data_IF_788753863588
#
_entry.id   IF_788753863588
#
_cell.length_a   1.000
_cell.length_b   1.000
_cell.length_c   1.000
_cell.angle_alpha   90.00
_cell.angle_beta   90.00
_cell.angle_gamma   90.00
#
_symmetry.space_group_name_H-M   'P 1'
#
loop_
_entity.id
_entity.type
_entity.pdbx_description
1 polymer ?
#
# COMPACT_ATOMS: atom_id res chain seq x y z
N UNK A 1 -1.63 -63.25 6.45
CA UNK A 1 -1.41 -61.77 6.51
C UNK A 1 -2.74 -61.49 6.16
N UNK A 2 -3.71 -61.04 6.39
CA UNK A 2 -4.74 -60.13 5.67
C UNK A 2 -4.84 -58.52 5.92
N UNK A 3 -4.28 -57.81 4.84
CA UNK A 3 -4.79 -56.32 4.83
C UNK A 3 -6.03 -56.37 4.79
N UNK A 4 -6.34 -55.51 5.84
CA UNK A 4 -7.84 -54.79 5.94
C UNK A 4 -7.33 -53.04 5.12
N UNK A 5 -8.05 -53.37 3.75
CA UNK A 5 -8.40 -51.90 3.23
C UNK A 5 -9.70 -50.93 3.57
N UNK A 6 -9.03 -50.04 4.56
CA UNK A 6 -10.41 -49.36 5.35
C UNK A 6 -10.73 -47.95 3.74
N UNK A 7 -11.94 -48.12 3.09
CA UNK A 7 -12.26 -47.50 2.06
C UNK A 7 -12.43 -45.85 2.80
N UNK A 8 -11.74 -45.06 1.98
CA UNK A 8 -11.76 -43.54 2.57
C UNK A 8 -12.88 -42.51 1.20
N UNK A 9 -13.84 -42.57 1.74
CA UNK A 9 -15.02 -42.08 1.17
C UNK A 9 -14.75 -40.59 0.93
N UNK A 10 -14.70 -40.49 -0.33
CA UNK A 10 -14.65 -38.99 -0.70
C UNK A 10 -15.80 -38.10 -0.16
N UNK A 11 -15.28 -37.12 0.33
CA UNK A 11 -16.28 -35.95 1.05
C UNK A 11 -16.24 -34.96 -0.28
N UNK A 12 -17.24 -35.27 -1.08
CA UNK A 12 -17.72 -34.58 -2.02
C UNK A 12 -18.13 -33.23 -1.33
N UNK A 13 -17.49 -32.35 -1.06
CA UNK A 13 -18.41 -31.36 -0.73
C UNK A 13 -18.72 -29.99 -2.10
N UNK A 14 -20.07 -30.35 -2.48
CA UNK A 14 -20.61 -29.23 -3.26
C UNK A 14 -20.48 -27.94 -3.08
N UNK A 15 -19.66 -27.66 -2.72
CA UNK A 15 -19.57 -26.04 -2.02
C UNK A 15 -19.73 -25.12 -3.33
N UNK A 16 -20.68 -24.59 -3.19
CA UNK A 16 -21.23 -23.47 -3.80
C UNK A 16 -20.23 -22.52 -4.07
N UNK A 17 -19.52 -21.86 -4.48
CA UNK A 17 -18.73 -20.79 -3.78
C UNK A 17 -19.15 -19.52 -4.02
N UNK A 18 -19.51 -18.51 -3.00
CA UNK A 18 -20.18 -18.26 -2.79
C UNK A 18 -20.06 -16.84 -3.83
N UNK A 19 -20.85 -15.88 -4.46
CA UNK A 19 -20.42 -15.20 -5.60
C UNK A 19 -20.70 -13.61 -4.26
N UNK A 20 -19.38 -13.27 -4.75
CA UNK A 20 -18.49 -12.07 -3.90
C UNK A 20 -19.44 -10.63 -4.76
N UNK A 21 -19.70 -10.05 -4.07
CA UNK A 21 -20.37 -8.57 -4.42
C UNK A 21 -19.15 -7.89 -4.35
N UNK A 22 -19.18 -6.76 -4.92
CA UNK A 22 -17.96 -5.81 -5.24
C UNK A 22 -18.68 -4.19 -4.60
N UNK A 23 -17.41 -3.47 -4.07
CA UNK A 23 -17.52 -2.10 -3.65
C UNK A 23 -16.46 -1.38 -3.77
N UNK A 24 -16.49 -0.10 -3.59
CA UNK A 24 -15.22 0.69 -4.01
C UNK A 24 -15.77 2.19 -2.89
N UNK A 25 -14.50 2.53 -2.37
CA UNK A 25 -14.37 3.67 -2.06
C UNK A 25 -13.47 3.95 -2.49
N UNK A 26 -13.30 5.36 -2.52
CA UNK A 26 -12.12 6.75 -3.16
C UNK A 26 -12.62 7.85 -2.68
N UNK A 27 -11.08 8.12 -2.06
CA UNK A 27 -10.78 9.41 -1.83
C UNK A 27 -9.44 10.08 -2.30
N UNK A 28 -9.56 11.73 -2.61
CA UNK A 28 -8.68 12.51 -2.69
C UNK A 28 -7.50 12.69 -1.43
N UNK A 29 -6.30 12.00 -1.65
CA UNK A 29 -5.33 11.98 -0.01
C UNK A 29 -3.75 11.61 -0.35
N UNK A 30 -3.00 12.37 0.31
CA UNK A 30 -1.50 12.42 0.12
C UNK A 30 -0.97 12.99 -1.53
N UNK A 31 -2.23 14.09 -1.77
CA UNK A 31 -1.93 14.45 -3.48
C UNK A 31 -2.27 13.53 -4.54
N UNK A 32 -3.33 11.72 -3.96
CA UNK A 32 -3.50 11.63 -5.38
C UNK A 32 -4.79 11.02 -4.73
N UNK A 33 -5.62 10.33 -6.09
CA UNK A 33 -6.49 9.37 -5.98
C UNK A 33 -6.23 8.46 -4.78
N UNK A 34 -6.68 7.80 -3.96
CA UNK A 34 -6.39 6.38 -3.68
C UNK A 34 -7.81 5.58 -3.45
N UNK A 35 -8.03 4.34 -3.46
CA UNK A 35 -9.26 3.46 -3.44
C UNK A 35 -8.92 2.41 -3.04
N UNK A 36 -10.23 2.11 -2.32
CA UNK A 36 -10.34 0.79 -1.59
C UNK A 36 -11.49 0.13 -2.02
N UNK A 37 -10.97 -0.82 -2.84
CA UNK A 37 -12.08 -2.10 -2.87
C UNK A 37 -12.68 -3.44 -2.49
N UNK A 38 -13.44 -3.67 -2.20
CA UNK A 38 -13.94 -4.92 -1.05
C UNK A 38 -14.48 -5.92 -1.90
N UNK A 39 -14.35 -7.13 -1.72
CA UNK A 39 -15.04 -8.12 -2.40
C UNK A 39 -15.83 -9.04 -0.87
N UNK A 40 -17.34 -9.09 -0.71
CA UNK A 40 -17.62 -9.63 -0.29
C UNK A 40 -18.91 -10.38 -0.31
N UNK A 41 -19.61 -11.18 0.52
CA UNK A 41 -21.26 -11.75 0.32
C UNK A 41 -21.91 -10.71 0.66
N UNK A 42 -21.66 -9.61 1.24
CA UNK A 42 -22.48 -8.71 1.50
C UNK A 42 -21.54 -7.13 1.84
N UNK A 43 -20.97 -6.95 0.70
CA UNK A 43 -20.08 -5.49 0.43
C UNK A 43 -20.41 -4.02 1.28
N UNK A 44 -21.44 -3.81 1.37
CA UNK A 44 -22.31 -2.90 1.72
C UNK A 44 -22.77 -2.79 3.04
N UNK A 45 -21.97 -3.91 3.87
CA UNK A 45 -22.17 -3.87 5.22
C UNK A 45 -21.22 -2.71 6.15
N UNK A 46 -22.08 -2.05 7.20
CA UNK A 46 -21.38 -0.93 8.57
C UNK A 46 -19.98 -1.00 8.55
N UNK A 47 -19.48 -2.41 9.24
CA UNK A 47 -18.06 -2.62 9.52
C UNK A 47 -17.16 -2.53 8.59
N UNK A 48 -17.24 -2.85 7.12
CA UNK A 48 -16.58 -2.64 5.82
C UNK A 48 -16.81 -0.95 5.26
N UNK A 49 -18.06 -0.31 5.81
CA UNK A 49 -17.57 1.20 5.55
C UNK A 49 -16.86 2.01 6.63
N UNK A 50 -16.94 1.52 7.93
CA UNK A 50 -16.32 2.02 8.64
C UNK A 50 -14.39 1.56 9.11
N UNK A 51 -14.55 0.49 8.97
CA UNK A 51 -12.46 -0.19 8.08
C UNK A 51 -12.60 1.20 6.64
N UNK A 52 -13.33 1.28 6.08
CA UNK A 52 -12.59 2.18 4.61
C UNK A 52 -12.13 3.10 4.92
N UNK A 53 -12.72 4.05 5.53
CA UNK A 53 -13.17 5.17 6.28
C UNK A 53 -11.94 5.41 7.16
N UNK A 54 -11.40 4.31 7.94
CA UNK A 54 -10.02 4.12 9.15
C UNK A 54 -9.24 4.25 8.42
N UNK A 55 -8.92 3.41 7.10
CA UNK A 55 -7.52 3.63 6.30
C UNK A 55 -8.18 4.98 5.69
N UNK A 56 -8.51 5.30 5.10
CA UNK A 56 -8.67 6.87 4.85
C UNK A 56 -7.73 7.84 5.96
N UNK A 57 -8.58 8.22 7.19
CA UNK A 57 -7.93 8.40 8.09
C UNK A 57 -6.88 8.17 8.36
N UNK A 58 -6.51 7.19 8.09
CA UNK A 58 -4.80 6.99 8.35
C UNK A 58 -3.89 7.40 7.61
N UNK A 59 -4.41 7.38 6.39
CA UNK A 59 -3.71 8.13 5.34
C UNK A 59 -3.46 9.62 5.00
N UNK A 60 -4.60 9.98 5.83
CA UNK A 60 -4.86 11.86 6.19
C UNK A 60 -3.63 11.98 7.18
N UNK A 61 -2.98 11.32 8.26
CA UNK A 61 -2.69 11.01 9.23
C UNK A 61 -1.01 10.79 8.85
N UNK A 62 -0.80 10.15 8.07
CA UNK A 62 0.49 10.08 7.25
C UNK A 62 0.43 11.32 6.35
N UNK A 63 -0.36 11.91 5.49
CA UNK A 63 -0.38 13.15 5.13
C UNK A 63 0.42 14.31 5.78
N UNK A 64 -0.31 14.46 6.97
CA UNK A 64 -0.31 15.64 7.84
C UNK A 64 1.07 15.34 8.94
N UNK A 65 1.47 13.96 8.98
CA UNK A 65 2.94 13.70 9.32
C UNK A 65 3.78 14.30 8.48
N UNK A 66 3.94 13.56 6.92
CA UNK A 66 4.85 13.01 6.06
C UNK A 66 4.96 13.76 4.98
N UNK A 67 3.83 14.51 5.02
CA UNK A 67 4.07 15.16 3.93
C UNK A 67 5.45 16.18 3.04
N UNK A 68 6.11 16.01 2.35
CA UNK A 68 6.46 16.97 1.65
C UNK A 68 6.69 18.49 0.79
N UNK A 69 4.69 18.69 0.91
CA UNK A 69 4.21 19.80 0.20
C UNK A 69 3.26 20.50 1.37
N UNK A 70 2.84 20.15 2.28
CA UNK A 70 1.97 20.92 3.37
C UNK A 70 3.27 21.37 4.28
N UNK A 71 2.90 22.76 4.49
CA UNK A 71 3.98 23.76 5.12
C UNK A 71 4.21 23.10 6.61
N UNK A 72 2.83 22.77 7.08
CA UNK A 72 2.31 22.45 8.20
C UNK A 72 2.57 21.23 8.68
N UNK A 73 3.24 19.80 7.84
CA UNK A 73 3.31 18.94 8.19
C UNK A 73 4.83 18.73 9.36
N UNK A 74 4.84 17.86 10.03
CA UNK A 74 5.55 17.27 10.93
C UNK A 74 7.18 17.26 10.46
N UNK A 75 7.47 16.65 9.64
CA UNK A 75 8.59 16.35 8.65
C UNK A 75 8.64 18.20 8.05
N UNK A 76 8.44 18.97 7.56
CA UNK A 76 8.19 20.46 7.22
C UNK A 76 8.67 21.20 8.15
N UNK A 77 8.10 21.10 9.02
CA UNK A 77 8.20 21.85 10.09
C UNK A 77 9.60 21.37 11.13
N UNK A 78 10.13 20.48 11.11
CA UNK A 78 11.54 19.61 11.58
C UNK A 78 12.65 20.05 10.81
N UNK A 79 12.24 20.13 9.28
CA UNK A 79 13.52 20.33 8.09
C UNK A 79 13.36 22.12 8.38
N UNK A 80 12.64 23.24 8.71
CA UNK A 80 12.60 24.40 8.85
C UNK A 80 13.04 24.63 10.02
N UNK A 81 12.90 24.19 10.81
CA UNK A 81 13.60 24.27 12.74
C UNK A 81 12.31 25.11 13.12
N UNK A 82 11.37 24.96 12.89
CA UNK A 82 10.25 25.40 13.74
C UNK A 82 9.17 24.31 14.29
N UNK A 83 9.72 23.39 14.72
CA UNK A 83 9.25 22.19 15.57
C UNK A 83 10.85 21.25 16.71
N UNK A 84 10.64 21.30 17.56
CA UNK A 84 11.42 20.61 18.57
C UNK A 84 11.14 18.87 18.12
N UNK A 85 12.17 17.70 18.03
CA UNK A 85 11.87 16.70 18.39
C UNK A 85 10.58 16.16 19.39
N UNK A 86 10.79 16.53 20.59
CA UNK A 86 9.96 15.91 21.39
C UNK A 86 7.98 16.61 21.08
N UNK A 87 7.96 17.76 20.09
CA UNK A 87 6.72 18.15 19.03
C UNK A 87 6.45 17.40 18.07
N UNK A 88 7.34 16.67 17.44
CA UNK A 88 7.10 15.47 16.38
C UNK A 88 6.54 14.16 16.76
N UNK A 89 5.60 13.87 15.61
CA UNK A 89 4.79 12.45 15.64
C UNK A 89 5.54 11.47 15.55
N UNK A 90 5.95 10.44 16.89
CA UNK A 90 6.72 9.28 16.38
C UNK A 90 6.63 8.66 14.67
N UNK A 91 5.93 8.44 13.98
CA UNK A 91 6.34 7.88 13.14
C UNK A 91 7.03 8.66 11.84
N UNK A 92 7.76 9.96 12.11
CA UNK A 92 8.72 10.63 11.60
C UNK A 92 10.16 9.48 12.12
N UNK A 93 10.38 9.68 13.06
CA UNK A 93 11.42 8.42 13.79
C UNK A 93 11.12 7.04 13.26
N UNK A 94 10.28 6.17 13.37
CA UNK A 94 9.93 5.15 12.30
C UNK A 94 10.28 5.01 10.74
N UNK A 95 9.88 5.75 10.22
CA UNK A 95 10.15 6.08 9.04
C UNK A 95 11.63 6.73 8.82
N UNK A 96 12.32 7.19 9.54
CA UNK A 96 13.58 7.33 9.33
C UNK A 96 14.43 6.12 9.50
N UNK A 97 14.11 5.38 10.40
CA UNK A 97 14.39 3.79 10.31
C UNK A 97 14.61 3.27 9.65
N UNK A 98 13.37 3.10 8.92
CA UNK A 98 13.21 2.15 7.34
C UNK A 98 14.11 2.66 6.88
N UNK A 99 13.90 3.74 6.36
CA UNK A 99 14.93 4.41 5.13
C UNK A 99 16.19 4.21 5.43
N UNK A 100 17.10 4.33 6.53
CA UNK A 100 18.24 4.03 6.96
C UNK A 100 18.24 2.26 6.46
N UNK A 101 17.32 1.48 6.87
CA UNK A 101 17.38 0.00 6.64
C UNK A 101 16.97 -0.02 5.45
N UNK A 102 16.30 0.53 4.58
CA UNK A 102 16.30 0.47 2.64
C UNK A 102 17.22 0.97 2.22
N UNK A 103 18.27 2.18 3.13
CA UNK A 103 19.33 2.31 2.57
C UNK A 103 20.57 1.08 2.29
N UNK A 104 20.25 0.88 3.47
CA UNK A 104 21.46 -0.43 3.59
C UNK A 104 21.09 -1.78 2.79
N UNK A 105 20.08 -2.06 2.80
CA UNK A 105 19.86 -3.21 1.93
C UNK A 105 19.58 -2.98 0.48
N UNK A 106 20.00 -2.01 0.28
CA UNK A 106 19.63 -1.43 -1.29
C UNK A 106 21.29 -0.93 -1.56
N UNK A 107 22.22 -1.41 -0.95
CA UNK A 107 23.74 -0.90 -1.18
C UNK A 107 23.62 0.64 -1.24
N UNK A 108 22.63 1.21 -1.07
CA UNK A 108 22.85 2.79 -1.09
C UNK A 108 22.27 2.76 -2.59
N UNK A 109 21.52 1.83 -3.27
CA UNK A 109 20.50 2.17 -4.70
C UNK A 109 19.21 3.16 -4.21
N UNK A 110 18.78 2.97 -2.79
CA UNK A 110 17.64 3.72 -2.04
C UNK A 110 18.39 4.88 -1.11
N UNK A 111 18.17 6.08 -1.54
CA UNK A 111 18.67 7.05 -0.32
C UNK A 111 17.40 7.97 -0.06
N UNK A 112 17.22 8.36 0.79
CA UNK A 112 16.15 9.12 1.57
C UNK A 112 17.18 10.31 1.63
N UNK A 113 17.71 10.66 1.81
CA UNK A 113 18.93 11.71 1.94
C UNK A 113 19.42 12.68 0.52
N UNK A 114 18.43 13.34 0.44
CA UNK A 114 18.72 14.64 -1.30
C UNK A 114 19.58 15.39 -1.25
N UNK A 115 20.24 15.38 -1.86
CA UNK A 115 21.96 16.64 -1.98
C UNK A 115 20.57 17.53 -2.85
N UNK A 116 20.56 18.88 -2.31
CA UNK A 116 20.24 20.36 -2.81
C UNK A 116 21.39 21.45 -3.06
N UNK A 117 21.32 22.03 -4.09
CA UNK A 117 22.05 23.23 -4.16
C UNK A 117 22.57 24.00 -3.34
N UNK A 118 23.54 24.50 -3.02
CA UNK A 118 24.81 24.72 -1.60
C UNK A 118 25.00 23.91 -0.60
N UNK A 119 25.28 22.57 -1.36
CA UNK A 119 26.07 21.06 -0.08
C UNK A 119 24.86 20.92 0.30
N UNK A 120 23.41 21.51 0.76
CA UNK A 120 22.41 21.28 1.70
C UNK A 120 21.80 19.49 1.32
N UNK A 121 22.32 18.79 2.30
CA UNK A 121 20.98 17.30 2.66
C UNK A 121 19.95 17.74 3.58
N UNK A 122 18.98 16.95 2.29
CA UNK A 122 17.02 17.37 2.90
C UNK A 122 16.83 15.65 3.00
N UNK A 123 16.26 15.55 4.07
CA UNK A 123 15.56 13.89 3.90
C UNK A 123 13.81 13.88 2.97
N UNK A 124 13.99 13.23 2.32
CA UNK A 124 13.17 12.82 1.65
C UNK A 124 12.47 11.73 1.52
N UNK A 125 11.39 11.11 2.45
CA UNK A 125 11.06 9.46 2.63
C UNK A 125 10.29 9.36 1.57
N UNK A 126 9.61 10.15 0.57
CA UNK A 126 8.79 10.00 -0.25
C UNK A 126 8.85 8.74 -1.30
N UNK A 127 9.83 8.01 -1.60
CA UNK A 127 10.27 7.09 -1.58
C UNK A 127 9.84 5.69 -1.00
N UNK A 128 9.54 6.00 0.07
CA UNK A 128 9.15 4.70 0.95
C UNK A 128 8.01 5.10 1.52
N UNK A 129 7.86 6.42 1.95
CA UNK A 129 6.32 6.54 2.82
C UNK A 129 4.90 6.09 1.85
N UNK A 130 4.78 6.13 1.03
CA UNK A 130 3.04 5.58 0.07
C UNK A 130 2.94 4.14 0.39
N UNK A 131 4.28 3.26 0.00
CA UNK A 131 3.96 1.80 0.37
C UNK A 131 3.85 1.50 1.98
N UNK A 132 4.51 2.39 2.54
CA UNK A 132 4.95 2.25 4.03
C UNK A 132 3.14 2.49 4.66
N UNK A 133 2.39 3.73 4.23
CA UNK A 133 1.34 4.18 4.87
C UNK A 133 -0.05 3.30 4.18
N UNK A 134 0.06 2.60 3.07
CA UNK A 134 -0.31 1.76 2.62
C UNK A 134 -1.01 0.31 3.15
N UNK A 135 0.28 -0.15 3.55
CA UNK A 135 0.83 -1.09 4.36
C UNK A 135 0.03 -1.13 5.79
N UNK A 136 0.51 0.01 6.38
CA UNK A 136 0.27 0.23 8.04
C UNK A 136 -1.60 0.63 8.16
N UNK A 137 -1.95 0.86 6.47
CA UNK A 137 -3.48 1.50 6.67
C UNK A 137 -4.29 0.12 6.46
N UNK A 138 -3.70 -0.88 5.81
CA UNK A 138 -4.22 -2.29 5.42
C UNK A 138 -4.76 -3.02 6.44
N UNK A 139 -4.22 -2.47 7.77
CA UNK A 139 -4.38 -3.15 9.21
C UNK A 139 -6.02 -2.98 9.61
N UNK A 140 -6.49 -1.88 9.42
CA UNK A 140 -7.88 -1.60 9.88
C UNK A 140 -8.78 -2.51 8.66
N UNK A 141 -9.17 -2.91 7.19
CA UNK A 141 -9.23 -4.16 6.86
C UNK A 141 -9.07 -5.53 6.77
N UNK A 142 -7.82 -5.50 7.53
CA UNK A 142 -7.47 -7.47 8.22
C UNK A 142 -8.44 -7.68 9.10
N UNK A 143 -8.84 -6.69 10.00
CA UNK A 143 -9.76 -7.01 11.33
C UNK A 143 -11.15 -7.58 10.78
N UNK A 144 -11.74 -7.20 9.72
CA UNK A 144 -12.86 -7.03 9.13
C UNK A 144 -12.97 -8.52 8.65
N UNK A 145 -14.31 -9.40 9.21
CA UNK A 145 -14.44 -10.40 8.99
C UNK A 145 -15.00 -10.88 7.22
N UNK A 146 -14.09 -11.76 6.42
CA UNK A 146 -14.91 -11.82 5.17
C UNK A 146 -14.94 -11.26 4.48
N UNK A 147 -13.86 -10.63 4.33
CA UNK A 147 -13.85 -9.66 3.07
C UNK A 147 -12.26 -10.23 2.22
N UNK A 148 -12.27 -9.88 1.00
CA UNK A 148 -11.26 -9.44 0.32
C UNK A 148 -10.73 -8.23 -0.29
N UNK A 149 -9.77 -7.33 0.09
CA UNK A 149 -9.27 -6.14 0.24
C UNK A 149 -8.50 -6.00 -0.84
N UNK A 150 -8.61 -4.81 -1.69
CA UNK A 150 -7.02 -4.09 -2.70
C UNK A 150 -7.48 -2.52 -2.26
N UNK A 151 -6.24 -2.10 -2.02
CA UNK A 151 -5.97 -0.58 -1.86
C UNK A 151 -5.06 -0.20 -3.04
N UNK A 152 -5.42 0.59 -3.78
CA UNK A 152 -4.69 1.50 -4.82
C UNK A 152 -4.41 3.08 -4.72
N UNK A 153 -2.99 3.07 -4.10
CA UNK A 153 -2.28 4.45 -3.88
C UNK A 153 -1.90 4.77 -4.81
N UNK A 154 -2.28 5.53 -5.92
CA UNK A 154 -1.44 6.39 -7.48
C UNK A 154 -0.45 4.95 -7.93
N UNK A 155 -1.01 3.82 -8.22
CA UNK A 155 -0.14 2.78 -8.27
C UNK A 155 0.24 1.88 -7.83
N UNK A 156 0.53 2.29 -6.20
CA UNK A 156 0.88 1.17 -5.52
C UNK A 156 -0.48 0.32 -4.96
N UNK A 157 0.02 -0.43 -5.04
CA UNK A 157 -1.14 -1.41 -4.54
C UNK A 157 -0.93 -2.83 -3.74
N UNK A 158 -1.69 -2.72 -2.74
CA UNK A 158 -1.76 -3.75 -1.42
C UNK A 158 -3.09 -4.52 -1.39
N UNK A 159 -3.01 -5.89 -1.74
CA UNK A 159 -4.49 -6.74 -1.58
C UNK A 159 -3.53 -7.54 -0.39
N UNK A 160 -5.44 -8.37 0.09
CA UNK A 160 -5.05 -8.82 1.07
C UNK A 160 -6.51 -9.80 1.22
N UNK A 161 -6.82 -10.18 2.61
CA UNK A 161 -7.95 -10.81 3.50
C UNK A 161 -8.09 -10.14 4.90
N UNK A 162 -9.58 -9.92 5.25
CA UNK A 162 -9.72 -9.73 6.34
C UNK A 162 -9.80 -11.42 6.72
N UNK A 163 -10.36 -11.29 8.21
CA UNK A 163 -10.57 -12.56 9.21
C UNK A 163 -11.36 -13.52 8.39
N UNK A 164 -10.87 -15.09 8.35
CA UNK A 164 -11.68 -16.20 8.08
C UNK A 164 -11.85 -16.13 6.51
N UNK A 165 -11.48 -15.39 5.40
CA UNK A 165 -11.16 -15.60 3.87
C UNK A 165 -9.93 -16.25 3.49
N UNK A 166 -9.31 -16.63 3.80
CA UNK A 166 -7.99 -17.34 3.80
C UNK A 166 -7.68 -18.26 2.74
N UNK A 167 -9.14 -19.65 2.40
CA UNK A 167 -9.21 -20.21 1.70
C UNK A 167 -9.89 -19.89 0.46
N UNK A 168 -10.56 -18.71 0.78
CA UNK A 168 -11.48 -18.49 -0.66
C UNK A 168 -11.20 -17.03 -1.33
N UNK A 169 -9.62 -16.56 -1.18
CA UNK A 169 -9.37 -15.58 -1.39
C UNK A 169 -9.18 -15.19 -2.93
N UNK A 170 -10.32 -14.54 -3.27
CA UNK A 170 -10.40 -13.81 -4.91
C UNK A 170 -9.21 -13.51 -5.71
N UNK A 171 -9.13 -13.93 -6.09
CA UNK A 171 -7.72 -13.21 -7.47
C UNK A 171 -8.00 -11.76 -7.70
N UNK A 172 -6.94 -10.79 -7.33
CA UNK A 172 -7.09 -9.33 -7.92
C UNK A 172 -5.94 -9.52 -9.39
N UNK A 173 -6.60 -9.01 -10.53
CA UNK A 173 -5.80 -8.54 -11.52
C UNK A 173 -5.77 -7.12 -11.72
N UNK A 174 -4.14 -6.79 -11.85
CA UNK A 174 -3.76 -5.85 -11.65
C UNK A 174 -3.54 -5.43 -13.11
N UNK A 175 -3.46 -4.37 -14.26
CA UNK A 175 -3.09 -4.00 -15.40
C UNK A 175 -1.94 -3.04 -15.27
N UNK A 176 -0.89 -3.63 -15.58
CA UNK A 176 0.13 -2.56 -16.19
C UNK A 176 0.17 -1.60 -17.16
N UNK A 177 -0.31 -0.67 -16.88
CA UNK A 177 -0.27 0.34 -18.43
C UNK A 177 1.03 0.16 -19.48
N UNK A 178 0.63 0.34 -21.02
CA UNK A 178 1.87 0.77 -21.53
C UNK A 178 2.57 2.06 -21.43
N UNK A 179 3.94 2.46 -20.72
CA UNK A 179 4.32 3.60 -21.04
C UNK A 179 4.04 4.43 -22.05
N UNK A 180 3.84 3.44 -23.45
CA UNK A 180 4.79 4.34 -24.45
C UNK A 180 2.80 4.63 -25.45
N UNK A 181 1.78 3.96 -25.02
CA UNK A 181 0.86 4.19 -25.54
C UNK A 181 -0.48 3.99 -24.31
N UNK A 182 -1.43 5.65 -23.84
CA UNK A 182 -1.81 5.80 -22.94
C UNK A 182 -3.08 4.78 -22.90
N UNK A 183 -3.36 4.40 -22.14
CA UNK A 183 -4.84 3.38 -22.02
C UNK A 183 -4.54 2.19 -22.26
N UNK A 184 -3.07 1.65 -22.97
CA UNK A 184 -3.24 0.29 -23.23
C UNK A 184 -2.96 -0.40 -22.31
N UNK A 185 -2.87 -1.49 -22.00
CA UNK A 185 -2.28 -2.44 -20.95
C UNK A 185 -1.57 -3.41 -21.41
N UNK A 186 -0.05 -3.26 -21.04
CA UNK A 186 0.97 -3.94 -21.92
C UNK A 186 1.10 -5.35 -21.05
N UNK A 187 0.70 -5.51 -19.43
CA UNK A 187 0.33 -6.82 -19.17
C UNK A 187 -0.31 -6.82 -17.96
N UNK A 188 -0.80 -8.39 -17.57
CA UNK A 188 -1.97 -8.23 -16.14
C UNK A 188 -0.92 -8.92 -15.22
N UNK A 189 -0.31 -8.44 -13.89
CA UNK A 189 -0.59 -9.27 -12.86
C UNK A 189 -1.62 -9.91 -12.05
N UNK A 190 -1.22 -11.03 -10.84
CA UNK A 190 -2.40 -11.51 -10.46
C UNK A 190 -1.44 -11.44 -9.14
N UNK A 191 -2.83 -11.18 -8.38
CA UNK A 191 -2.13 -10.98 -7.01
C UNK A 191 -3.76 -11.36 -5.49
N UNK A 192 -3.23 -12.63 -4.67
CA UNK A 192 -3.79 -12.76 -4.09
C UNK A 192 -3.71 -12.54 -2.75
N UNK A 193 -2.46 -12.01 -2.58
CA UNK A 193 -1.44 -11.25 -1.05
C UNK A 193 -0.61 -10.88 -1.58
N UNK A 194 -0.77 -9.65 -0.71
CA UNK A 194 0.59 -8.83 -1.14
C UNK A 194 0.40 -7.66 -1.28
N UNK A 195 1.92 -6.99 -2.18
CA UNK A 195 1.56 -5.57 -2.79
C UNK A 195 2.37 -5.48 -4.56
N UNK A 196 2.23 -4.74 -4.68
CA UNK A 196 3.03 -4.40 -6.47
C UNK A 196 3.20 -2.52 -6.07
N UNK A 197 4.35 -2.52 -6.47
CA UNK A 197 4.69 -1.17 -6.43
C UNK A 197 5.12 -0.71 -7.84
N UNK A 198 4.71 0.74 -8.50
CA UNK A 198 4.95 1.35 -9.87
C UNK A 198 5.96 2.39 -9.32
N UNK A 199 7.08 2.42 -10.36
CA UNK A 199 8.00 3.33 -10.38
C UNK A 199 8.24 3.34 -12.15
N UNK A 200 8.41 4.49 -12.57
CA UNK A 200 8.21 4.80 -13.87
C UNK A 200 8.30 6.35 -14.17
N UNK A 201 8.63 6.73 -15.43
CA UNK A 201 8.96 8.37 -16.05
C UNK A 201 8.03 8.62 -16.57
N UNK A 202 6.52 7.71 -17.13
CA UNK A 202 5.77 8.13 -17.77
C UNK A 202 5.02 8.98 -17.75
N UNK A 203 4.64 9.03 -15.80
CA UNK A 203 3.69 10.12 -15.51
C UNK A 203 4.75 11.20 -14.70
N UNK A 204 5.71 11.18 -14.29
CA UNK A 204 6.33 11.80 -13.10
C UNK A 204 7.36 12.68 -13.68
N UNK A 205 7.53 12.37 -15.25
CA UNK A 205 9.20 12.48 -15.74
C UNK A 205 10.31 11.18 -15.30
N UNK A 206 11.49 11.75 -15.67
CA UNK A 206 12.52 11.49 -15.01
C UNK A 206 12.87 12.06 -13.60
N UNK A 207 12.23 11.27 -12.57
CA UNK A 207 12.04 10.62 -10.99
C UNK A 207 12.47 9.82 -10.51
N UNK A 208 13.53 9.04 -11.14
CA UNK A 208 14.03 7.71 -10.58
C UNK A 208 15.91 7.46 -10.98
N UNK A 209 16.21 8.39 -10.30
CA UNK A 209 17.71 8.83 -10.89
C UNK A 209 18.82 7.47 -10.32
N UNK A 210 19.69 6.93 -10.33
CA UNK A 210 20.75 6.44 -10.74
C UNK A 210 21.77 7.07 -9.71
N UNK A 211 21.86 6.35 -8.46
CA UNK A 211 22.48 7.84 -7.10
C UNK A 211 23.95 7.59 -7.31
N UNK A 212 24.68 6.58 -8.29
CA UNK A 212 26.05 6.84 -8.54
C UNK A 212 26.32 7.87 -9.53
N UNK A 213 25.16 7.81 -10.63
CA UNK A 213 25.76 8.97 -11.74
C UNK A 213 24.36 9.93 -11.41
N UNK A 214 23.23 10.82 -10.71
CA UNK A 214 23.03 11.85 -10.47
C UNK A 214 22.01 11.84 -11.70
#
# INVERSE_FOLDING_TARGET
MTTLEIPVRPHTTTGVTPTLGRKAFVEQVMGMPVSVHIRATEPTRVDIAAAAAAVFAHLRKVDEVLSTWRTDSHLLRLQHGTATTDELHPWLADVTLLCLEAEDRTDGLFSAWRARPAGRTVFDPTGLVKGWAVAAASAHLETVPEIAWSINAGGDIAVGTGRGMHDVAPVWRVGIEDPRVRGQIADVVTLTRGGMATSGAAIRGAHVLDPRTG
#
